data_IF_389237388745
#
_entry.id   IF_389237388745
#
_cell.length_a   1.000
_cell.length_b   1.000
_cell.length_c   1.000
_cell.angle_alpha   90.00
_cell.angle_beta   90.00
_cell.angle_gamma   90.00
#
_symmetry.space_group_name_H-M   'P 1'
#
loop_
_entity.id
_entity.type
_entity.pdbx_description
1 polymer ?
#
# COMPACT_ATOMS: atom_id res chain seq x y z
N UNK A 1 -33.25 8.07 -1.55
CA UNK A 1 -31.51 8.37 -1.27
C UNK A 1 -30.99 9.49 -1.81
N UNK A 2 -30.23 10.69 -1.21
CA UNK A 2 -29.98 11.62 -1.97
C UNK A 2 -28.80 11.07 -2.92
N UNK A 3 -28.77 11.91 -3.80
CA UNK A 3 -27.53 12.09 -4.97
C UNK A 3 -26.17 12.04 -4.11
N UNK A 4 -25.68 10.95 -4.55
CA UNK A 4 -24.07 11.20 -4.38
C UNK A 4 -23.43 12.34 -5.30
N UNK A 5 -22.88 13.81 -4.38
CA UNK A 5 -22.57 14.51 -5.75
C UNK A 5 -20.69 14.05 -5.69
N UNK A 6 -20.27 13.50 -6.91
CA UNK A 6 -18.23 13.53 -6.72
C UNK A 6 -17.83 14.75 -6.27
N UNK A 7 -17.15 15.10 -5.72
CA UNK A 7 -16.65 16.24 -5.43
C UNK A 7 -14.83 15.83 -5.30
N UNK A 8 -14.22 16.42 -6.55
CA UNK A 8 -12.62 16.09 -6.55
C UNK A 8 -12.07 17.08 -5.31
N UNK A 9 -10.65 16.84 -5.17
CA UNK A 9 -9.92 17.72 -4.41
C UNK A 9 -9.79 18.86 -4.91
N UNK A 10 -9.77 20.18 -4.20
CA UNK A 10 -9.67 21.61 -4.60
C UNK A 10 -8.01 21.62 -3.97
N UNK A 11 -7.30 21.19 -3.79
CA UNK A 11 -5.90 21.28 -3.43
C UNK A 11 -5.21 20.18 -3.80
N UNK A 12 -4.14 20.57 -5.00
CA UNK A 12 -3.00 19.57 -4.82
C UNK A 12 -1.63 20.40 -4.83
N UNK A 13 -1.03 19.05 -4.77
CA UNK A 13 0.79 19.20 -4.88
C UNK A 13 1.30 17.90 -5.17
N UNK A 14 2.81 17.78 -5.64
CA UNK A 14 3.68 16.83 -6.27
C UNK A 14 4.37 16.27 -5.19
N UNK A 15 5.09 16.75 -4.45
CA UNK A 15 5.66 15.43 -3.56
C UNK A 15 5.75 15.99 -2.05
N UNK A 16 5.52 16.78 -1.84
CA UNK A 16 5.26 17.19 -0.44
C UNK A 16 4.37 18.41 -0.05
N UNK A 17 3.27 18.21 1.23
CA UNK A 17 2.47 19.54 1.82
C UNK A 17 2.43 19.36 3.17
N UNK A 18 2.73 20.17 3.62
CA UNK A 18 2.86 20.49 5.02
C UNK A 18 1.31 21.31 5.45
N UNK A 19 0.88 20.68 6.57
CA UNK A 19 -0.67 21.26 7.28
C UNK A 19 -0.16 20.87 8.83
N UNK A 20 -1.08 22.40 9.33
CA UNK A 20 -1.16 22.46 10.72
C UNK A 20 -2.72 22.46 11.03
N UNK A 21 -2.79 21.63 11.92
CA UNK A 21 -4.09 21.17 12.09
C UNK A 21 -3.92 21.03 13.92
N UNK A 22 -4.29 22.16 14.66
CA UNK A 22 -3.80 22.88 16.22
C UNK A 22 -2.30 22.88 16.29
N UNK A 23 -1.98 22.18 17.29
CA UNK A 23 -0.66 21.73 17.29
C UNK A 23 0.55 20.78 16.77
N UNK A 24 -0.53 19.91 15.81
CA UNK A 24 -0.40 18.77 14.83
C UNK A 24 0.39 19.49 13.63
N UNK A 25 1.47 18.77 13.28
CA UNK A 25 2.22 19.42 11.59
C UNK A 25 1.55 18.03 10.74
N UNK A 26 1.55 18.10 10.18
CA UNK A 26 0.90 16.81 9.24
C UNK A 26 2.03 17.24 8.18
N UNK A 27 2.62 16.01 7.98
CA UNK A 27 3.82 15.71 6.59
C UNK A 27 2.88 14.88 5.53
N UNK A 28 2.22 15.71 4.58
CA UNK A 28 1.72 14.44 3.50
C UNK A 28 2.86 14.68 2.41
N UNK A 29 3.03 13.55 2.19
CA UNK A 29 4.10 13.18 1.07
C UNK A 29 3.75 11.82 0.03
N UNK A 30 3.95 12.30 -1.30
CA UNK A 30 3.46 11.87 -2.06
C UNK A 30 4.31 10.96 -2.54
N UNK A 31 3.84 9.11 -2.61
CA UNK A 31 4.56 8.30 -3.57
C UNK A 31 3.68 6.96 -4.08
N UNK A 32 3.98 7.14 -4.73
CA UNK A 32 3.45 6.27 -6.14
C UNK A 32 3.47 4.46 -4.85
N UNK A 33 2.34 3.70 -5.28
CA UNK A 33 2.77 2.25 -4.88
C UNK A 33 1.17 1.56 -5.27
N UNK A 34 0.39 1.71 -4.90
CA UNK A 34 -1.32 1.05 -5.01
C UNK A 34 -1.70 1.95 -6.10
N UNK A 35 -1.57 3.02 -6.47
CA UNK A 35 -1.51 3.74 -7.33
C UNK A 35 -0.62 5.13 -7.63
N UNK A 36 -0.80 5.43 -8.53
CA UNK A 36 0.21 6.92 -8.95
C UNK A 36 -0.40 7.91 -8.28
N UNK A 37 -1.36 8.05 -7.48
CA UNK A 37 -1.68 9.33 -7.05
C UNK A 37 -1.53 8.86 -5.33
N UNK A 38 -0.71 7.61 -4.88
CA UNK A 38 -1.00 7.68 -3.53
C UNK A 38 -0.23 8.32 -2.64
N UNK A 39 -0.40 8.80 -1.43
CA UNK A 39 0.43 9.68 -0.47
C UNK A 39 0.01 8.74 0.90
N UNK A 40 1.23 9.09 1.83
CA UNK A 40 0.56 8.86 3.11
C UNK A 40 1.31 10.27 3.93
N UNK A 41 0.63 10.33 5.72
CA UNK A 41 0.85 11.40 6.31
C UNK A 41 1.45 10.67 7.39
N UNK A 42 2.74 11.30 7.58
CA UNK A 42 3.15 11.16 8.43
C UNK A 42 3.12 12.56 9.60
N UNK A 43 3.04 12.15 10.78
CA UNK A 43 2.58 12.63 12.06
C UNK A 43 4.04 12.63 13.40
N UNK A 44 4.86 13.42 13.55
CA UNK A 44 6.07 12.71 13.88
C UNK A 44 6.14 13.10 15.02
N UNK A 45 5.01 14.46 16.06
CA UNK A 45 5.24 14.29 17.02
C UNK A 45 4.24 13.38 18.06
N UNK A 46 3.80 12.16 17.19
CA UNK A 46 2.76 11.20 17.44
C UNK A 46 3.59 10.00 16.94
N UNK A 47 4.39 10.21 16.36
CA UNK A 47 5.36 8.60 15.70
C UNK A 47 4.56 8.05 14.75
N UNK A 48 3.35 8.81 14.30
CA UNK A 48 2.29 7.72 13.69
C UNK A 48 2.45 8.18 11.93
N UNK A 49 2.21 7.23 11.02
CA UNK A 49 2.26 7.24 9.96
C UNK A 49 0.17 6.60 9.28
N UNK A 50 -0.20 7.43 8.69
CA UNK A 50 -1.76 7.47 7.97
C UNK A 50 -1.24 6.97 6.35
N UNK A 51 -1.07 5.85 6.10
CA UNK A 51 -0.64 4.90 5.07
C UNK A 51 -1.37 5.27 3.72
N UNK A 52 -2.95 5.60 4.03
CA UNK A 52 -3.93 4.64 3.30
C UNK A 52 -3.79 3.37 2.40
N UNK A 53 -3.93 3.64 0.93
CA UNK A 53 -3.77 1.86 0.41
C UNK A 53 -1.98 1.32 0.17
N UNK A 54 -1.15 2.13 0.74
CA UNK A 54 -0.15 1.77 0.95
C UNK A 54 0.49 0.81 1.85
N UNK A 55 -0.52 0.52 2.55
CA UNK A 55 -0.38 -0.73 3.78
C UNK A 55 -1.79 -1.56 3.61
N UNK A 56 -1.68 -2.60 3.74
CA UNK A 56 -3.03 -2.98 3.83
C UNK A 56 -2.52 -4.72 5.26
N UNK A 57 -3.31 -4.42 6.37
CA UNK A 57 -2.95 -4.90 6.94
C UNK A 57 -3.58 -6.45 7.32
N UNK A 58 -3.60 -7.43 6.88
CA UNK A 58 -3.88 -9.30 6.73
C UNK A 58 -5.48 -8.94 5.86
N UNK A 59 -4.83 -8.50 4.91
CA UNK A 59 -5.49 -8.04 3.41
C UNK A 59 -4.63 -8.21 2.48
N UNK A 60 -5.48 -9.00 1.53
CA UNK A 60 -4.98 -9.13 -0.04
C UNK A 60 -5.75 -7.57 -0.88
N UNK A 61 -4.41 -6.82 -1.13
CA UNK A 61 -4.33 -5.53 -2.07
C UNK A 61 -4.76 -5.81 -3.55
N UNK A 62 -5.89 -4.66 -3.80
CA UNK A 62 -6.11 -4.94 -5.52
C UNK A 62 -4.68 -4.42 -6.40
N UNK A 63 -4.31 -4.29 -7.05
CA UNK A 63 -3.02 -4.87 -8.00
C UNK A 63 -3.60 -3.92 -9.38
N UNK A 64 -4.52 -3.68 -10.00
CA UNK A 64 -4.90 -3.65 -10.96
C UNK A 64 -3.92 -2.03 -11.48
N UNK A 65 -3.59 -1.20 -10.73
CA UNK A 65 -3.46 -0.15 -10.87
C UNK A 65 -1.95 0.26 -10.64
N UNK A 66 -1.63 -0.93 -9.79
CA UNK A 66 -0.49 -0.88 -8.56
C UNK A 66 1.15 -0.44 -9.52
N UNK A 67 2.22 -0.05 -9.09
CA UNK A 67 3.34 0.10 -9.32
C UNK A 67 4.90 -0.49 -8.72
N UNK A 68 4.08 -1.80 -8.66
CA UNK A 68 4.84 -2.66 -7.65
C UNK A 68 6.43 -2.29 -6.99
N UNK A 69 7.36 -1.55 -8.06
CA UNK A 69 8.77 -1.26 -7.42
C UNK A 69 7.96 0.22 -6.90
N UNK A 70 7.72 1.25 -7.31
CA UNK A 70 7.74 2.18 -6.14
C UNK A 70 7.12 2.15 -5.31
N UNK A 71 6.39 0.82 -5.44
CA UNK A 71 5.68 0.81 -4.05
C UNK A 71 6.10 -0.10 -2.38
N UNK A 72 7.35 -0.43 -3.13
CA UNK A 72 8.64 -0.99 -2.42
C UNK A 72 9.26 -0.09 -1.80
N UNK A 73 9.23 0.62 -2.56
CA UNK A 73 10.82 2.02 -2.64
C UNK A 73 9.74 2.81 -1.25
N UNK A 74 8.46 3.09 -1.81
CA UNK A 74 7.30 3.75 -0.76
C UNK A 74 7.70 3.32 0.76
N UNK A 75 7.20 1.78 0.82
CA UNK A 75 6.98 1.19 2.36
C UNK A 75 8.77 1.06 2.95
N UNK A 76 9.71 0.97 2.39
CA UNK A 76 11.46 1.14 2.48
C UNK A 76 11.10 2.53 3.16
N UNK A 77 10.73 3.88 2.46
CA UNK A 77 10.77 5.60 3.17
C UNK A 77 10.42 5.26 4.27
N UNK A 78 8.62 4.79 3.83
CA UNK A 78 8.28 5.33 5.28
C UNK A 78 9.03 3.89 6.62
N UNK A 79 9.59 3.28 6.46
CA UNK A 79 10.24 2.10 7.25
C UNK A 79 11.59 2.55 7.73
N UNK A 80 12.19 3.69 7.18
CA UNK A 80 13.21 4.83 7.69
C UNK A 80 12.91 5.67 8.68
N UNK A 81 11.65 6.33 8.67
CA UNK A 81 10.86 7.19 9.28
C UNK A 81 10.82 6.27 11.09
N UNK A 82 10.93 7.78 11.77
CA UNK A 82 10.62 6.95 13.25
C UNK A 82 9.11 7.09 13.69
N UNK A 83 9.00 5.95 13.30
CA UNK A 83 7.52 5.77 13.46
C UNK A 83 6.68 4.49 14.62
N UNK A 84 6.03 4.72 14.84
CA UNK A 84 5.58 3.41 16.18
C UNK A 84 3.98 2.68 15.91
N UNK A 85 3.36 3.97 15.22
CA UNK A 85 2.15 3.34 14.57
C UNK A 85 1.59 3.68 13.31
N UNK A 86 1.23 2.70 12.68
CA UNK A 86 0.82 2.65 10.85
C UNK A 86 -0.40 2.40 10.80
N UNK A 87 -1.26 3.77 10.63
CA UNK A 87 -2.94 3.23 10.00
C UNK A 87 -2.94 2.36 8.90
N UNK A 88 -3.62 1.64 8.60
CA UNK A 88 -3.47 0.88 6.88
C UNK A 88 -4.36 1.82 6.30
N UNK A 89 -4.65 1.63 4.90
CA UNK A 89 -6.13 1.73 4.00
C UNK A 89 -6.88 0.64 4.38
N UNK A 90 -6.77 -0.47 4.64
CA UNK A 90 -7.30 -1.47 5.34
C UNK A 90 -6.71 -2.67 6.19
N UNK A 91 -7.76 -2.65 7.14
CA UNK A 91 -7.27 -4.02 8.36
C UNK A 91 -6.95 -2.78 9.60
N UNK A 92 -6.73 -3.35 11.04
CA UNK A 92 -6.63 -2.74 11.66
C UNK A 92 -5.59 -2.00 11.53
N UNK A 93 -5.04 -0.50 12.71
CA UNK A 93 -3.52 -0.06 12.58
C UNK A 93 -2.63 -1.16 13.50
N UNK A 94 -1.26 -0.81 13.54
CA UNK A 94 -0.73 -1.65 13.94
C UNK A 94 0.74 -0.88 14.18
N UNK A 95 1.59 -1.73 14.87
CA UNK A 95 3.30 -1.35 14.76
C UNK A 95 3.98 -1.79 13.41
N UNK A 96 5.62 -1.89 13.48
CA UNK A 96 6.40 -1.86 12.35
C UNK A 96 5.59 -3.28 11.45
N UNK A 97 5.45 -4.19 12.37
CA UNK A 97 5.41 -5.31 11.63
C UNK A 97 4.33 -5.36 10.68
N UNK A 98 3.31 -4.60 10.69
CA UNK A 98 2.12 -4.36 9.47
C UNK A 98 2.94 -3.78 8.35
N UNK A 99 3.64 -2.82 8.69
CA UNK A 99 4.74 -2.63 7.21
C UNK A 99 5.16 -3.65 6.48
N UNK A 100 5.96 -4.37 7.72
CA UNK A 100 7.30 -5.40 7.01
C UNK A 100 6.05 -6.27 6.57
N UNK A 101 5.14 -6.87 7.15
CA UNK A 101 4.43 -8.07 6.61
C UNK A 101 4.04 -7.48 4.76
N UNK A 102 3.21 -6.19 4.71
CA UNK A 102 2.73 -5.72 3.33
C UNK A 102 3.63 -5.25 1.83
N UNK A 103 5.10 -5.39 2.67
CA UNK A 103 6.55 -5.15 2.05
C UNK A 103 6.86 -6.26 1.39
N UNK A 104 7.03 -7.27 2.61
CA UNK A 104 7.14 -8.76 1.82
C UNK A 104 6.38 -9.54 1.25
N UNK A 105 4.59 -9.33 1.03
CA UNK A 105 4.35 -9.90 0.32
C UNK A 105 4.86 -9.51 -1.27
N UNK A 106 4.56 -7.87 -1.44
CA UNK A 106 4.80 -7.17 -2.75
C UNK A 106 6.44 -8.03 -3.28
N UNK A 107 7.67 -8.18 -2.49
CA UNK A 107 8.98 -8.61 -2.68
C UNK A 107 8.72 -10.08 -3.13
N UNK A 108 7.92 -10.70 -2.35
CA UNK A 108 7.86 -12.33 -3.06
C UNK A 108 6.89 -12.29 -4.13
N UNK A 109 5.51 -11.46 -4.49
CA UNK A 109 4.90 -11.09 -5.51
C UNK A 109 6.00 -11.38 -6.92
N UNK A 110 6.37 -9.88 -6.72
CA UNK A 110 7.73 -9.31 -8.06
C UNK A 110 8.84 -10.19 -8.04
N UNK A 111 8.92 -11.29 -7.12
CA UNK A 111 10.12 -11.79 -7.53
C UNK A 111 9.42 -13.57 -8.16
N UNK A 112 8.18 -14.18 -8.13
CA UNK A 112 7.42 -14.73 -8.18
C UNK A 112 7.28 -14.47 -9.92
N UNK A 113 6.42 -13.38 -9.91
CA UNK A 113 6.49 -13.07 -11.64
C UNK A 113 7.50 -12.71 -12.43
N UNK A 114 8.33 -12.27 -11.70
CA UNK A 114 9.92 -12.40 -12.36
C UNK A 114 10.33 -13.12 -12.83
N UNK A 115 10.36 -14.45 -12.13
CA UNK A 115 10.89 -15.84 -12.59
C UNK A 115 9.90 -16.33 -13.91
N UNK A 116 8.70 -16.33 -13.87
CA UNK A 116 8.18 -16.59 -14.50
C UNK A 116 7.86 -15.62 -15.79
N UNK A 117 8.64 -14.40 -16.15
CA UNK A 117 8.86 -13.89 -17.43
C UNK A 117 9.90 -14.02 -17.53
N UNK A 118 11.24 -14.50 -16.81
CA UNK A 118 12.46 -15.26 -17.75
C UNK A 118 12.03 -16.66 -17.77
N UNK A 119 11.25 -16.86 -17.91
CA UNK A 119 11.39 -18.59 -18.11
C UNK A 119 10.46 -18.50 -19.59
N UNK A 120 9.69 -17.61 -19.76
CA UNK A 120 9.47 -17.07 -21.35
C UNK A 120 7.40 -17.34 -20.74
N UNK A 121 6.96 -17.25 -19.50
CA UNK A 121 5.84 -17.39 -19.60
C UNK A 121 4.47 -16.40 -20.06
N UNK A 122 3.64 -17.21 -20.58
CA UNK A 122 3.12 -16.23 -20.89
C UNK A 122 1.79 -15.44 -19.37
N UNK A 123 1.21 -14.50 -19.27
CA UNK A 123 0.08 -14.20 -18.48
C UNK A 123 -0.59 -14.72 -17.57
N UNK A 124 -1.09 -15.59 -18.32
CA UNK A 124 -2.17 -17.04 -17.74
C UNK A 124 -1.17 -17.75 -16.80
N UNK A 125 -0.18 -18.55 -17.62
CA UNK A 125 0.59 -18.86 -16.84
C UNK A 125 1.58 -18.87 -16.06
N UNK A 126 1.81 -17.60 -15.74
CA UNK A 126 2.28 -17.15 -15.00
C UNK A 126 1.15 -16.69 -14.00
N UNK A 127 -0.23 -16.43 -13.71
CA UNK A 127 -0.95 -16.43 -13.07
C UNK A 127 -1.02 -17.37 -12.49
N UNK A 128 -1.56 -18.58 -13.02
CA UNK A 128 -2.18 -20.12 -12.95
C UNK A 128 -0.60 -21.01 -12.11
N UNK A 129 0.44 -20.41 -11.92
CA UNK A 129 1.68 -20.65 -10.92
C UNK A 129 1.65 -20.27 -9.82
N UNK A 130 1.35 -18.75 -9.94
CA UNK A 130 1.98 -17.84 -9.15
C UNK A 130 0.95 -17.74 -7.74
N UNK A 131 0.01 -17.80 -8.54
CA UNK A 131 -1.65 -17.30 -7.54
C UNK A 131 -1.77 -18.29 -6.65
N UNK A 132 -1.96 -19.57 -6.80
CA UNK A 132 -2.01 -20.65 -5.90
C UNK A 132 -0.64 -20.37 -4.21
N UNK A 133 0.37 -20.56 -4.97
CA UNK A 133 1.30 -20.08 -4.36
C UNK A 133 1.60 -18.76 -3.05
N UNK A 134 0.88 -17.58 -3.58
CA UNK A 134 0.47 -16.71 -2.52
C UNK A 134 -0.72 -16.69 -1.73
N UNK A 135 -2.00 -17.89 -2.38
CA UNK A 135 -3.36 -18.10 -1.80
C UNK A 135 -2.88 -19.13 -0.48
N UNK A 136 -1.96 -20.14 -0.61
CA UNK A 136 -1.25 -20.61 0.77
C UNK A 136 -0.53 -19.97 1.45
N UNK A 137 0.30 -19.27 0.98
CA UNK A 137 1.09 -18.51 2.12
C UNK A 137 0.62 -17.25 2.82
N UNK A 138 0.00 -16.81 2.19
CA UNK A 138 -1.10 -15.47 2.52
C UNK A 138 -2.57 -16.15 3.00
N UNK A 139 -2.86 -17.40 3.53
CA UNK A 139 -4.39 -17.98 3.45
C UNK A 139 -4.72 -17.30 4.67
N UNK A 140 -4.41 -16.77 5.38
CA UNK A 140 -5.05 -15.97 6.80
C UNK A 140 -4.87 -14.70 6.38
N UNK A 141 -4.89 -13.88 5.42
CA UNK A 141 -5.23 -12.59 4.38
C UNK A 141 -6.68 -12.74 3.96
N UNK A 142 -7.37 -12.22 4.51
CA UNK A 142 -8.63 -11.48 3.47
C UNK A 142 -8.94 -11.13 2.05
N UNK A 143 -9.36 -11.30 1.36
CA UNK A 143 -9.40 -11.03 0.09
C UNK A 143 -10.16 -9.38 0.71
N UNK A 144 -10.05 -8.66 -0.05
CA UNK A 144 -11.13 -7.04 0.05
C UNK A 144 -12.60 -8.02 -0.53
N UNK A 145 -13.61 -7.29 -0.12
CA UNK A 145 -15.08 -8.19 -0.31
C UNK A 145 -15.90 -7.81 -1.56
N UNK A 146 -14.64 -7.34 -2.29
CA UNK A 146 -15.54 -6.80 -3.40
C UNK A 146 -14.79 -7.14 -4.72
N UNK A 147 -13.89 -7.88 -4.40
CA UNK A 147 -12.61 -8.50 -5.08
C UNK A 147 -13.33 -9.94 -5.61
N UNK A 148 -14.47 -10.45 -5.85
CA UNK A 148 -14.62 -11.85 -6.76
C UNK A 148 -14.77 -11.86 -8.01
#
# INVERSE_FOLDING_TARGET
MEETVVTPPNMVFKEKMHVWAGEYHLQLIHMPGHTDGDLFIYIEALKTIIAGDLIFNGKIPYMGDAYVDDWIKALDYIGDLDAEIYIPGHGDPGGKPVLIAMRHYLIDLRRRVKVQIEEGSSLKETQDVVRPILQEKYKNWKKLEWLD
#
